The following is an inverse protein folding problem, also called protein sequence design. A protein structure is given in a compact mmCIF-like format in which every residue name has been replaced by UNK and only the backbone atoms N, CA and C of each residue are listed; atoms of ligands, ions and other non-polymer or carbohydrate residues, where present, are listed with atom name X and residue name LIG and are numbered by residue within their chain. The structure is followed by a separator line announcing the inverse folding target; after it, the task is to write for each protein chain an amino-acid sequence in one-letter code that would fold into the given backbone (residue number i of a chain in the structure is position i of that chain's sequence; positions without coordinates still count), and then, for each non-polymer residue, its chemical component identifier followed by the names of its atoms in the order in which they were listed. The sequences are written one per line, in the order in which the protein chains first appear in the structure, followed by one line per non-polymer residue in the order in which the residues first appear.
data_IF_897613812317
#
_entry.id   IF_897613812317
#
_cell.length_a   1.000
_cell.length_b   1.000
_cell.length_c   1.000
_cell.angle_alpha   90.00
_cell.angle_beta   90.00
_cell.angle_gamma   90.00
#
_symmetry.space_group_name_H-M   'P 1'
#
loop_
_entity.id
_entity.type
_entity.pdbx_description
1 polymer ?
#
# COMPACT_ATOMS: atom_id res chain seq x y z
N UNK A 1 6.06 4.48 2.00
CA UNK A 1 4.87 5.40 2.54
C UNK A 1 5.23 4.68 3.87
N UNK A 2 4.51 5.83 4.64
CA UNK A 2 4.64 5.73 6.65
C UNK A 2 3.16 5.79 6.79
N UNK A 3 2.50 4.62 7.07
CA UNK A 3 0.93 4.49 7.92
C UNK A 3 0.86 4.63 9.25
N UNK A 4 0.56 5.69 9.86
CA UNK A 4 0.53 5.91 11.24
C UNK A 4 -1.07 6.39 11.92
N UNK A 5 -1.50 5.47 12.83
CA UNK A 5 -2.74 5.88 13.69
C UNK A 5 -2.59 6.95 14.24
N UNK A 6 -3.73 7.64 13.71
CA UNK A 6 -3.84 8.89 14.89
C UNK A 6 -3.68 8.81 16.08
N UNK A 7 -4.20 7.60 16.66
CA UNK A 7 -3.70 7.87 18.28
C UNK A 7 -2.22 7.57 18.69
N UNK A 8 -1.06 7.38 18.03
CA UNK A 8 -0.19 7.42 17.80
C UNK A 8 1.23 8.38 18.22
N UNK A 9 1.90 8.08 18.64
CA UNK A 9 3.26 9.24 18.90
C UNK A 9 4.27 9.45 17.69
N UNK A 10 3.63 10.32 17.04
CA UNK A 10 3.97 10.23 15.42
C UNK A 10 5.43 10.91 15.67
N UNK A 11 6.06 11.48 16.40
CA UNK A 11 7.22 12.24 16.44
C UNK A 11 8.40 10.70 17.03
N UNK A 12 7.85 10.27 17.92
CA UNK A 12 8.93 9.09 18.00
C UNK A 12 9.05 8.33 16.83
N UNK A 13 8.00 7.20 15.86
CA UNK A 13 8.43 6.82 15.11
C UNK A 13 9.10 7.73 13.87
N UNK A 14 8.95 8.92 13.73
CA UNK A 14 9.82 9.11 12.93
C UNK A 14 11.14 9.35 13.08
N UNK A 15 11.21 9.75 14.10
CA UNK A 15 13.00 9.54 15.37
C UNK A 15 13.26 8.08 14.73
N UNK A 16 12.85 7.14 15.28
CA UNK A 16 13.00 5.97 15.07
C UNK A 16 12.91 5.14 13.36
N UNK A 17 12.55 5.66 12.42
CA UNK A 17 13.38 5.46 11.37
C UNK A 17 13.83 6.43 10.40
N UNK A 18 13.80 7.55 11.30
CA UNK A 18 15.19 8.40 10.95
C UNK A 18 16.64 8.21 11.07
N UNK A 19 17.03 6.79 12.43
CA UNK A 19 18.02 6.18 12.59
C UNK A 19 18.20 5.02 11.42
N UNK A 20 17.22 4.52 10.41
CA UNK A 20 17.57 3.87 9.53
C UNK A 20 18.07 4.39 8.22
N UNK A 21 18.07 5.39 7.79
CA UNK A 21 18.49 5.95 6.44
C UNK A 21 17.35 5.21 5.75
N UNK A 22 16.03 5.54 5.89
CA UNK A 22 14.96 5.11 5.15
C UNK A 22 14.35 6.66 4.70
N UNK A 23 14.33 6.50 3.57
CA UNK A 23 13.57 7.85 2.76
C UNK A 23 12.56 8.11 2.40
N UNK A 24 11.75 8.60 3.78
CA UNK A 24 10.45 8.61 3.95
C UNK A 24 10.14 9.84 2.92
N UNK A 25 9.11 9.51 1.80
CA UNK A 25 8.44 10.20 0.73
C UNK A 25 7.14 10.82 1.22
N UNK A 26 5.89 9.80 1.84
CA UNK A 26 5.31 10.21 2.26
C UNK A 26 4.65 9.63 4.00
N UNK A 27 3.98 10.52 4.74
CA UNK A 27 3.69 9.83 5.92
C UNK A 27 2.24 10.38 5.54
N UNK A 28 1.26 9.34 6.11
CA UNK A 28 -0.04 9.47 6.68
C UNK A 28 -0.61 8.96 7.63
N UNK A 29 -1.19 9.67 8.33
CA UNK A 29 -1.95 9.29 9.49
C UNK A 29 -3.20 8.57 9.13
N UNK A 30 -4.24 7.80 9.87
CA UNK A 30 -5.23 7.13 9.13
C UNK A 30 -6.04 7.03 10.32
N UNK A 31 -7.61 7.02 10.50
CA UNK A 31 -9.08 6.50 11.79
C UNK A 31 -8.63 5.30 11.91
N UNK A 32 -8.63 5.19 12.77
CA UNK A 32 -8.92 3.35 13.21
C UNK A 32 -10.19 2.61 13.14
N UNK A 33 -10.98 3.75 12.79
CA UNK A 33 -12.49 3.55 12.66
C UNK A 33 -12.28 2.43 11.04
N UNK A 34 -12.42 1.91 11.04
CA UNK A 34 -12.62 1.06 10.34
C UNK A 34 -13.26 1.09 8.90
N UNK A 35 -14.78 1.70 9.23
CA UNK A 35 -15.37 2.57 7.82
C UNK A 35 -14.88 3.88 7.45
N UNK A 36 -13.89 4.65 7.65
CA UNK A 36 -13.33 5.63 7.31
C UNK A 36 -11.86 4.96 7.08
N UNK A 37 -11.21 3.86 8.09
CA UNK A 37 -9.87 3.40 7.11
C UNK A 37 -10.25 3.63 5.48
N UNK A 38 -10.92 2.54 5.60
CA UNK A 38 -10.98 1.30 4.28
C UNK A 38 -11.10 3.11 2.47
N UNK A 39 -12.02 3.98 3.01
CA UNK A 39 -12.15 5.10 2.37
C UNK A 39 -10.38 5.91 2.69
N UNK A 40 -10.19 6.28 3.22
CA UNK A 40 -8.69 6.95 3.28
C UNK A 40 -7.59 5.90 2.93
N UNK A 41 -7.60 4.64 2.81
CA UNK A 41 -6.55 3.63 1.90
C UNK A 41 -6.76 3.80 0.29
N UNK A 42 -8.18 4.07 0.19
CA UNK A 42 -8.37 4.04 -1.04
C UNK A 42 -8.16 5.16 -1.67
N UNK A 43 -8.34 6.58 -1.09
CA UNK A 43 -7.48 7.86 -2.06
C UNK A 43 -5.91 7.85 -2.01
N UNK A 44 -5.81 7.06 -0.91
CA UNK A 44 -4.19 7.17 -0.71
C UNK A 44 -3.09 6.52 -1.68
N UNK A 45 -3.65 5.20 -2.20
CA UNK A 45 -3.37 4.35 -3.31
C UNK A 45 -4.35 4.76 -4.33
N UNK A 46 -4.87 5.94 -4.28
CA UNK A 46 -5.53 6.06 -5.95
C UNK A 46 -6.34 5.27 -6.32
N UNK A 47 -6.91 4.23 -5.67
CA UNK A 47 -7.29 3.36 -6.11
C UNK A 47 -9.00 3.28 -7.31
N UNK A 48 -9.47 4.61 -6.72
CA UNK A 48 -10.41 4.91 -7.96
C UNK A 48 -10.06 5.49 -9.14
N UNK A 49 -8.97 6.41 -9.42
CA UNK A 49 -8.21 6.67 -10.34
C UNK A 49 -7.23 5.63 -11.04
N UNK A 50 -6.68 4.39 -10.31
CA UNK A 50 -6.54 3.21 -10.98
C UNK A 50 -7.36 2.49 -11.51
N UNK A 51 -8.51 2.21 -11.06
CA UNK A 51 -9.27 1.70 -11.83
C UNK A 51 -10.19 2.22 -13.06
N UNK A 52 -10.27 3.34 -12.92
CA UNK A 52 -10.31 4.33 -14.03
C UNK A 52 -9.38 4.16 -15.15
N UNK A 53 -7.94 3.91 -14.57
CA UNK A 53 -7.33 3.93 -15.85
C UNK A 53 -7.20 2.50 -16.59
N UNK A 54 -8.02 1.75 -15.90
CA UNK A 54 -7.84 0.22 -16.23
C UNK A 54 -9.28 -0.28 -17.74
N UNK A 55 -10.22 0.42 -17.38
CA UNK A 55 -11.39 0.92 -18.17
C UNK A 55 -11.07 1.72 -19.36
N UNK A 56 -10.61 3.02 -19.09
CA UNK A 56 -10.17 3.64 -20.04
C UNK A 56 -8.99 3.19 -21.52
N UNK A 57 -8.10 2.22 -20.80
CA UNK A 57 -7.08 1.43 -21.53
C UNK A 57 -7.91 0.18 -22.35
N UNK A 58 -9.04 -0.38 -21.69
CA UNK A 58 -9.81 -1.65 -21.94
C UNK A 58 -10.49 -0.63 -23.50
N UNK A 59 -11.01 0.58 -23.06
CA UNK A 59 -12.03 0.88 -23.82
C UNK A 59 -11.26 1.45 -25.39
N UNK A 60 -9.87 2.26 -24.47
CA UNK A 60 -9.01 2.70 -26.17
C UNK A 60 -8.82 1.26 -27.22
N UNK A 61 -8.39 0.31 -26.09
CA UNK A 61 -8.03 -1.09 -27.37
C UNK A 61 -9.45 -1.50 -27.84
N UNK A 62 -10.14 -1.46 -27.35
CA UNK A 62 -11.60 -1.75 -28.00
C UNK A 62 -11.78 -0.99 -29.34
N UNK A 63 -11.36 0.54 -29.20
CA UNK A 63 -11.55 1.35 -30.51
C UNK A 63 -10.67 1.35 -31.50
N UNK A 64 -9.42 0.66 -30.94
CA UNK A 64 -7.96 0.94 -31.97
C UNK A 64 -8.52 -0.58 -32.79
N UNK A 65 -7.02 -0.33 -33.65
CA UNK A 65 -6.77 -1.06 -34.45
C UNK A 65 -5.93 -2.16 -34.31
N UNK A 66 -5.15 -2.00 -32.84
CA UNK A 66 -4.29 -2.39 -32.96
C UNK A 66 -3.94 -4.30 -33.06
N UNK A 67 -3.01 -4.51 -33.45
CA UNK A 67 -2.75 -6.04 -33.85
C UNK A 67 -2.48 -6.87 -32.50
N UNK A 68 -3.30 -7.81 -32.16
CA UNK A 68 -3.59 -8.55 -30.60
C UNK A 68 -4.12 -7.43 -29.51
N UNK A 69 -4.98 -6.79 -30.30
CA UNK A 69 -6.23 -6.23 -29.28
C UNK A 69 -7.18 -7.21 -28.31
N UNK A 70 -7.62 -8.48 -28.53
CA UNK A 70 -8.10 -8.70 -27.98
C UNK A 70 -7.66 -10.05 -27.02
N UNK A 71 -6.26 -10.10 -27.41
CA UNK A 71 -5.49 -10.85 -26.03
C UNK A 71 -5.02 -10.00 -25.19
N UNK A 72 -4.70 -8.34 -25.40
CA UNK A 72 -4.46 -7.22 -24.35
C UNK A 72 -5.25 -7.09 -23.85
N UNK A 73 -6.95 -6.94 -24.16
CA UNK A 73 -8.04 -6.93 -23.61
C UNK A 73 -8.41 -7.85 -22.57
N UNK A 74 -8.14 -9.30 -23.49
CA UNK A 74 -8.22 -10.51 -22.06
C UNK A 74 -7.43 -10.39 -20.98
N UNK A 75 -5.98 -9.84 -21.33
CA UNK A 75 -5.04 -9.83 -20.22
C UNK A 75 -5.12 -8.92 -19.10
N UNK A 76 -5.61 -7.53 -19.85
CA UNK A 76 -6.43 -6.19 -18.80
C UNK A 76 -7.57 -6.79 -18.30
N UNK A 77 -8.33 -7.63 -18.53
CA UNK A 77 -9.52 -8.15 -17.77
C UNK A 77 -9.51 -8.97 -16.51
N UNK A 78 -8.08 -9.60 -16.51
CA UNK A 78 -7.55 -10.11 -15.61
C UNK A 78 -7.17 -8.92 -13.92
N UNK A 79 -6.80 -8.19 -14.61
CA UNK A 79 -6.23 -6.97 -13.27
C UNK A 79 -7.55 -6.67 -12.82
N UNK A 80 -7.10 -5.97 -11.53
CA UNK A 80 -8.07 -5.03 -10.59
C UNK A 80 -8.07 -3.29 -10.82
N UNK A 81 -6.75 -3.10 -11.16
CA UNK A 81 -6.29 -1.83 -11.93
C UNK A 81 -5.22 -1.83 -12.27
N UNK A 82 -4.97 -0.31 -12.96
CA UNK A 82 -3.89 -0.29 -14.08
C UNK A 82 -3.32 0.89 -13.64
N UNK A 83 -2.09 1.27 -13.96
CA UNK A 83 -1.14 2.59 -13.47
C UNK A 83 -0.60 2.57 -12.13
N UNK A 84 0.66 2.93 -11.64
CA UNK A 84 1.75 3.44 -10.96
C UNK A 84 1.43 4.00 -9.61
N UNK A 85 1.94 3.45 -8.38
CA UNK A 85 2.04 3.54 -7.36
C UNK A 85 2.85 4.33 -7.67
N UNK A 86 3.21 5.30 -6.62
CA UNK A 86 4.58 6.28 -6.45
C UNK A 86 5.32 5.86 -5.39
N UNK A 87 5.11 4.52 -4.32
CA UNK A 87 6.27 4.39 -3.53
C UNK A 87 6.60 2.90 -4.13
N UNK A 88 7.24 2.31 -3.14
CA UNK A 88 7.96 1.13 -3.26
C UNK A 88 7.66 -0.21 -2.24
N UNK A 89 7.83 0.62 -1.00
CA UNK A 89 7.87 0.29 0.45
C UNK A 89 6.79 1.32 0.98
N UNK A 90 5.88 -0.11 1.65
CA UNK A 90 4.58 0.66 2.85
C UNK A 90 4.95 0.22 4.61
N UNK A 91 5.19 1.57 5.61
CA UNK A 91 6.15 1.15 7.00
C UNK A 91 4.24 1.03 7.51
N UNK A 92 3.85 0.25 8.19
CA UNK A 92 2.79 0.37 8.88
C UNK A 92 3.10 0.05 10.10
N UNK A 93 3.03 1.49 10.92
CA UNK A 93 2.96 1.74 12.26
C UNK A 93 1.97 1.20 13.45
N UNK A 94 1.21 -0.17 12.84
CA UNK A 94 0.51 -0.48 13.72
C UNK A 94 0.50 -2.11 14.48
N UNK A 95 -0.35 -2.24 15.42
CA UNK A 95 -0.64 -3.50 16.07
C UNK A 95 -1.72 -4.50 15.89
N UNK A 96 -1.59 -5.47 16.20
CA UNK A 96 -2.91 -6.55 16.19
C UNK A 96 -4.27 -6.63 14.81
N UNK A 97 -5.18 -6.46 15.43
CA UNK A 97 -6.15 -6.29 14.52
C UNK A 97 -6.11 -5.06 14.04
N UNK A 98 -5.69 -3.89 14.10
CA UNK A 98 -5.60 -2.54 13.13
C UNK A 98 -4.95 -2.57 12.31
N UNK A 99 -3.72 -3.50 12.69
CA UNK A 99 -2.76 -3.56 11.36
C UNK A 99 -3.48 -4.54 10.40
N UNK A 100 -3.72 -5.67 11.17
CA UNK A 100 -4.24 -6.44 9.76
C UNK A 100 -5.39 -5.92 9.19
N UNK A 101 -6.15 -4.84 9.97
CA UNK A 101 -7.41 -4.08 9.24
C UNK A 101 -6.76 -3.20 7.85
N UNK A 102 -5.23 -2.57 8.19
CA UNK A 102 -4.69 -1.55 6.80
C UNK A 102 -3.98 -2.57 6.09
N UNK A 103 -4.05 -3.88 6.60
CA UNK A 103 -2.93 -4.80 5.31
C UNK A 103 -4.57 -4.94 4.83
N UNK A 104 -5.12 -5.92 5.11
CA UNK A 104 -6.55 -5.84 3.99
C UNK A 104 -7.13 -5.16 3.39
N UNK A 105 -6.80 -4.06 3.85
CA UNK A 105 -7.45 -2.44 3.26
C UNK A 105 -6.67 -2.34 1.80
N UNK A 106 -5.00 -2.46 2.35
CA UNK A 106 -4.02 -2.37 0.95
C UNK A 106 -4.09 -3.41 -0.09
N UNK A 107 -4.66 -4.66 0.46
CA UNK A 107 -5.04 -5.57 -0.44
C UNK A 107 -6.23 -5.61 -1.17
N UNK A 108 -7.46 -4.71 -0.47
CA UNK A 108 -8.50 -4.69 -1.42
C UNK A 108 -8.14 -3.54 -2.24
N UNK A 109 -7.25 -2.39 -1.99
CA UNK A 109 -6.97 -1.67 -3.19
C UNK A 109 -6.12 -2.38 -4.47
N UNK A 110 -5.49 -3.43 -4.49
CA UNK A 110 -4.47 -3.96 -5.18
C UNK A 110 -3.32 -3.34 -4.81
N UNK A 111 -2.83 -3.26 -3.64
CA UNK A 111 -1.31 -3.30 -3.31
C UNK A 111 -0.98 -4.30 -2.47
N UNK A 112 -0.61 -5.28 -3.39
CA UNK A 112 -0.09 -6.49 -3.18
C UNK A 112 1.37 -6.58 -2.98
N UNK A 113 1.66 -7.71 -1.97
CA UNK A 113 3.03 -7.44 -1.40
C UNK A 113 3.85 -8.49 -2.10
N UNK A 114 3.69 -8.45 -3.70
CA UNK A 114 4.42 -9.28 -4.34
C UNK A 114 5.28 -8.13 -5.33
N UNK A 115 4.46 -6.96 -5.55
CA UNK A 115 4.88 -5.60 -5.58
C UNK A 115 5.32 -4.97 -4.75
N UNK A 116 4.83 -4.83 -3.81
CA UNK A 116 5.29 -3.24 -2.49
C UNK A 116 5.90 -4.04 -1.68
N UNK A 117 6.77 -3.74 -0.81
CA UNK A 117 7.31 -4.15 0.35
C UNK A 117 6.83 -3.87 1.44
N UNK A 118 6.19 -5.15 2.50
CA UNK A 118 5.65 -4.37 3.29
C UNK A 118 6.11 -4.44 4.44
N UNK A 119 5.96 -3.42 5.58
CA UNK A 119 7.06 -3.52 6.61
C UNK A 119 6.23 -3.23 8.07
N UNK A 120 6.18 -3.68 8.83
CA UNK A 120 5.48 -3.42 9.85
C UNK A 120 6.49 -3.60 11.37
N UNK A 121 6.34 -2.71 12.56
CA UNK A 121 7.29 -2.33 13.27
C UNK A 121 7.27 -3.64 13.93
N UNK A 122 6.00 -4.05 14.58
CA UNK A 122 6.34 -5.90 14.88
C UNK A 122 7.27 -6.27 14.49
N UNK A 123 7.80 -6.66 13.11
CA UNK A 123 8.79 -7.78 12.83
C UNK A 123 9.60 -6.69 12.94
N UNK A 124 10.24 -5.77 12.83
CA UNK A 124 11.62 -5.20 13.13
C UNK A 124 11.76 -5.31 14.60
N UNK A 125 10.71 -5.30 15.61
CA UNK A 125 11.01 -5.25 16.84
C UNK A 125 11.38 -7.04 17.39
N UNK A 126 10.66 -7.41 17.12
CA UNK A 126 10.87 -8.84 17.36
C UNK A 126 12.18 -9.43 16.35
N UNK A 127 12.86 -8.96 15.27
CA UNK A 127 14.28 -8.62 14.82
C UNK A 127 15.06 -8.64 15.64
N UNK A 128 14.84 -7.63 16.43
CA UNK A 128 15.84 -6.55 17.37
C UNK A 128 15.90 -7.30 18.64
N UNK A 129 14.64 -8.01 19.14
CA UNK A 129 15.24 -8.60 19.88
C UNK A 129 15.84 -10.14 19.81
N UNK A 130 15.49 -10.57 19.02
CA UNK A 130 16.18 -11.94 18.30
C UNK A 130 17.94 -11.77 18.42
N UNK A 131 18.21 -10.52 17.74
CA UNK A 131 19.72 -9.84 17.66
C UNK A 131 20.06 -10.07 19.25
N UNK A 132 19.61 -9.42 20.02
CA UNK A 132 20.08 -9.02 21.52
C UNK A 132 19.86 -10.44 22.13
N UNK A 133 19.18 -11.07 22.14
CA UNK A 133 19.42 -12.75 22.67
C UNK A 133 20.52 -13.27 21.84
N UNK A 134 20.69 -13.08 21.02
CA UNK A 134 22.23 -13.75 20.30
C UNK A 134 23.76 -13.32 21.13
N UNK A 135 23.52 -12.35 21.34
CA UNK A 135 24.59 -11.52 21.93
C UNK A 135 24.86 -11.96 23.68
#
# INVERSE_FOLDING_TARGET
MLLIPNNSDKNEIKYAINETKIILKDIFEYDTDPTLLTSQIENLTRYPQRKQNLLDEIKRLEESSEVNKEKKIENLKKKDTLGGINFDSVIIADFDESLKSVATSLLYTDISSKRIKYITLNQWFEKSLLKEKKN
#
